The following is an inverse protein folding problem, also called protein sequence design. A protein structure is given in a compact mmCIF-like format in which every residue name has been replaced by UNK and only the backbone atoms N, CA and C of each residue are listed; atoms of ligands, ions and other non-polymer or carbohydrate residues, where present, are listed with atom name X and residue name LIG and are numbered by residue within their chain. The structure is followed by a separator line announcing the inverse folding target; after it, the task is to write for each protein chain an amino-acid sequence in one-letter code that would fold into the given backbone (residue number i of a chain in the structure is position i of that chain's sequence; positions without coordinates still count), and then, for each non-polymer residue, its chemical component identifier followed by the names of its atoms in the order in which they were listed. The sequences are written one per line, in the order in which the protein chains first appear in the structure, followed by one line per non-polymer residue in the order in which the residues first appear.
data_IF_423688943871
#
_entry.id   IF_423688943871
#
_cell.length_a   1.000
_cell.length_b   1.000
_cell.length_c   1.000
_cell.angle_alpha   90.00
_cell.angle_beta   90.00
_cell.angle_gamma   90.00
#
_symmetry.space_group_name_H-M   'P 1'
#
loop_
_entity.id
_entity.type
_entity.pdbx_description
1 polymer ?
#
# COMPACT_ATOMS: atom_id res chain seq x y z
N UNK A 1 -1.50 11.28 -0.44
CA UNK A 1 -0.07 12.03 -0.19
C UNK A 1 -0.53 11.88 1.64
N UNK A 2 0.59 11.66 2.46
CA UNK A 2 0.15 12.39 4.09
C UNK A 2 1.16 12.81 4.51
N UNK A 3 0.85 13.70 5.52
CA UNK A 3 1.60 14.26 6.52
C UNK A 3 2.43 13.60 7.12
N UNK A 4 3.65 13.83 7.37
CA UNK A 4 4.63 13.30 8.35
C UNK A 4 4.52 13.65 9.83
N UNK A 5 3.87 12.91 10.64
CA UNK A 5 3.91 13.39 11.90
C UNK A 5 5.45 13.61 12.83
N UNK A 6 5.70 13.67 13.74
CA UNK A 6 4.55 15.00 14.54
C UNK A 6 4.17 16.20 14.09
N UNK A 7 5.69 16.98 12.85
CA UNK A 7 5.65 18.24 13.02
C UNK A 7 4.80 18.65 11.76
N UNK A 8 4.32 17.98 10.60
CA UNK A 8 3.88 18.13 9.54
C UNK A 8 4.44 19.36 8.65
N UNK A 9 5.21 19.46 8.53
CA UNK A 9 6.80 19.91 7.23
C UNK A 9 6.75 18.87 6.61
N UNK A 10 6.64 17.78 6.57
CA UNK A 10 7.19 16.98 5.01
C UNK A 10 6.17 15.97 5.20
N UNK A 11 5.42 15.63 3.30
CA UNK A 11 4.45 15.06 3.33
C UNK A 11 5.44 13.46 2.33
N UNK A 12 4.31 12.46 2.57
CA UNK A 12 4.64 11.17 1.80
C UNK A 12 3.74 10.94 0.50
N UNK A 13 4.23 10.94 -0.40
CA UNK A 13 3.15 10.71 -1.49
C UNK A 13 3.70 9.13 -2.65
N UNK A 14 3.15 8.82 -3.09
CA UNK A 14 3.53 7.53 -4.33
C UNK A 14 3.26 8.39 -5.51
N UNK A 15 4.16 7.96 -6.89
CA UNK A 15 4.19 8.59 -7.63
C UNK A 15 5.39 8.07 -8.77
N UNK A 16 5.00 8.23 -10.02
CA UNK A 16 5.91 7.48 -11.21
C UNK A 16 6.38 8.52 -11.72
N UNK A 17 7.02 10.24 -11.36
CA UNK A 17 7.27 11.10 -12.05
C UNK A 17 8.57 10.91 -12.11
N UNK A 18 9.37 10.01 -11.44
CA UNK A 18 10.98 9.56 -11.91
C UNK A 18 10.88 8.89 -12.72
N UNK A 19 10.40 8.32 -13.29
CA UNK A 19 10.12 6.90 -14.55
C UNK A 19 9.64 7.83 -15.77
N UNK A 20 8.65 8.51 -15.72
CA UNK A 20 7.97 9.28 -16.65
C UNK A 20 7.08 11.39 -16.09
N UNK A 21 7.08 11.96 -17.48
CA UNK A 21 6.52 13.50 -16.90
C UNK A 21 5.63 12.91 -17.23
N UNK A 22 5.06 11.92 -18.16
CA UNK A 22 3.46 11.86 -18.23
C UNK A 22 2.85 11.05 -17.37
N UNK A 23 1.31 11.84 -17.39
CA UNK A 23 0.40 10.52 -16.49
C UNK A 23 0.41 9.38 -17.14
N UNK A 24 0.29 8.00 -16.10
CA UNK A 24 0.05 6.69 -16.85
C UNK A 24 -1.15 6.33 -17.28
N UNK A 25 -1.31 5.93 -18.67
CA UNK A 25 -2.50 5.99 -18.97
C UNK A 25 -3.74 5.16 -18.39
N UNK A 26 -4.77 5.48 -18.23
CA UNK A 26 -6.24 5.20 -17.65
C UNK A 26 -5.67 3.52 -18.12
N UNK A 27 -6.68 2.72 -16.99
CA UNK A 27 -6.81 1.33 -16.97
C UNK A 27 -8.14 0.86 -18.53
N UNK A 28 -7.92 -0.43 -18.59
CA UNK A 28 -8.69 -0.78 -19.58
C UNK A 28 -9.50 -1.91 -18.77
N UNK A 29 -10.71 -0.52 -19.16
CA UNK A 29 -12.31 -1.11 -18.20
C UNK A 29 -12.66 -1.88 -19.02
N UNK A 30 -12.21 -2.39 -20.50
CA UNK A 30 -13.23 -3.63 -20.87
C UNK A 30 -13.20 -4.75 -19.78
N UNK A 31 -12.30 -4.95 -18.81
CA UNK A 31 -12.66 -6.07 -17.64
C UNK A 31 -13.44 -5.70 -16.71
N UNK A 32 -14.14 -5.10 -16.77
CA UNK A 32 -15.06 -4.07 -15.41
C UNK A 32 -14.21 -2.89 -14.99
N UNK A 33 -14.69 -3.36 -13.82
CA UNK A 33 -14.26 -1.80 -12.62
C UNK A 33 -12.79 -2.43 -11.82
N UNK A 34 -11.25 -2.00 -12.25
CA UNK A 34 -10.30 -2.51 -12.18
C UNK A 34 -9.49 -1.28 -11.61
N UNK A 35 -8.29 -1.57 -10.65
CA UNK A 35 -7.38 -0.90 -10.48
C UNK A 35 -6.31 -1.22 -10.59
N UNK A 36 -5.40 -0.36 -11.81
CA UNK A 36 -4.44 -0.45 -12.56
C UNK A 36 -2.97 -0.34 -11.57
N UNK A 37 -2.41 -1.44 -11.51
CA UNK A 37 -0.64 -1.16 -10.08
C UNK A 37 -0.01 -0.85 -11.32
N UNK A 38 0.10 0.67 -11.63
CA UNK A 38 1.75 1.10 -12.29
C UNK A 38 2.35 0.91 -11.85
N UNK A 39 3.35 0.26 -12.91
CA UNK A 39 4.81 -0.21 -12.36
C UNK A 39 5.66 1.18 -12.12
N UNK A 40 6.81 1.21 -11.47
CA UNK A 40 7.19 2.35 -10.58
C UNK A 40 6.55 3.32 -9.86
N UNK A 41 5.37 3.05 -9.41
CA UNK A 41 4.93 3.84 -8.46
C UNK A 41 6.06 3.34 -7.27
N UNK A 42 6.71 4.92 -6.94
CA UNK A 42 7.15 4.70 -5.94
C UNK A 42 6.78 5.81 -4.43
N UNK A 43 7.42 5.18 -3.27
CA UNK A 43 6.87 6.50 -2.49
C UNK A 43 7.97 7.20 -2.25
N UNK A 44 7.37 8.44 -2.01
CA UNK A 44 8.50 9.78 -2.03
C UNK A 44 8.19 10.61 -0.41
N UNK A 45 9.32 11.44 -0.45
CA UNK A 45 8.89 12.26 0.98
C UNK A 45 9.88 13.48 0.70
N UNK A 46 8.97 14.82 0.75
CA UNK A 46 9.21 15.71 0.38
C UNK A 46 8.89 16.87 1.78
N UNK A 47 10.14 18.01 1.79
CA UNK A 47 9.16 19.14 2.55
C UNK A 47 8.14 19.13 1.99
N UNK A 48 7.35 19.64 2.78
CA UNK A 48 5.47 20.45 2.13
C UNK A 48 5.99 21.40 1.26
N UNK A 49 6.82 22.41 1.21
CA UNK A 49 6.96 23.26 -0.03
C UNK A 49 7.55 22.46 -0.69
N UNK A 50 7.74 21.11 -1.15
CA UNK A 50 7.83 20.23 -2.21
C UNK A 50 9.72 20.33 -2.68
N UNK A 51 10.08 20.59 -1.37
CA UNK A 51 12.06 21.04 -1.81
C UNK A 51 12.60 19.59 -1.17
N UNK A 52 14.13 19.39 -0.63
CA UNK A 52 14.29 18.01 -0.43
C UNK A 52 14.01 16.95 -0.32
N UNK A 53 13.29 16.64 -1.60
CA UNK A 53 12.77 15.58 -2.13
C UNK A 53 14.04 14.28 -1.95
N UNK A 54 13.19 13.21 -1.04
CA UNK A 54 14.16 11.80 -1.03
C UNK A 54 13.16 10.49 -1.43
N UNK A 55 13.56 9.67 -2.17
CA UNK A 55 12.73 8.41 -2.79
C UNK A 55 13.37 7.39 -1.87
N UNK A 56 12.13 6.85 -0.98
CA UNK A 56 12.49 5.95 -0.04
C UNK A 56 12.19 4.44 -0.49
N UNK A 57 11.74 4.41 -1.44
CA UNK A 57 11.15 2.58 -2.59
C UNK A 57 11.46 3.00 -3.88
N UNK A 58 12.47 1.92 -3.90
CA UNK A 58 13.33 1.45 -5.25
C UNK A 58 13.01 0.05 -5.91
N UNK A 59 12.06 -0.69 -5.40
CA UNK A 59 11.86 -2.06 -6.19
C UNK A 59 10.51 -2.02 -7.24
N UNK A 60 10.99 -2.83 -8.09
CA UNK A 60 10.16 -3.01 -8.88
C UNK A 60 8.44 -3.35 -9.01
N UNK A 61 7.10 -2.60 -9.58
CA UNK A 61 5.99 -2.60 -9.26
C UNK A 61 5.50 -1.75 -8.38
N UNK A 62 4.81 -1.55 -7.34
CA UNK A 62 3.83 -0.80 -7.03
C UNK A 62 4.38 -0.50 -5.44
N UNK A 63 4.54 0.36 -4.87
CA UNK A 63 4.73 0.89 -3.47
C UNK A 63 3.77 2.10 -3.56
N UNK A 64 2.65 2.47 -2.56
CA UNK A 64 1.37 3.48 -2.68
C UNK A 64 1.46 3.42 -1.14
N UNK A 65 0.19 3.91 -1.25
CA UNK A 65 -0.60 4.26 0.46
C UNK A 65 -0.10 4.42 1.08
N UNK A 66 0.93 4.75 1.52
CA UNK A 66 1.71 5.75 2.78
C UNK A 66 1.30 6.20 3.87
N UNK A 67 1.21 5.57 5.23
CA UNK A 67 0.99 6.58 6.05
C UNK A 67 2.24 6.58 7.37
N UNK A 68 2.22 7.45 8.39
CA UNK A 68 3.45 7.55 8.97
C UNK A 68 2.27 7.59 10.37
N UNK A 69 3.68 6.62 11.28
CA UNK A 69 2.75 6.78 12.84
C UNK A 69 3.21 7.44 13.69
N UNK A 70 2.29 8.06 14.64
CA UNK A 70 1.75 9.32 15.28
C UNK A 70 3.20 9.76 16.00
N UNK A 71 4.21 8.66 16.32
CA UNK A 71 4.79 8.93 17.30
C UNK A 71 6.68 9.71 16.12
N UNK A 72 6.12 9.32 14.91
CA UNK A 72 7.06 9.76 13.86
C UNK A 72 8.27 8.61 13.60
N UNK A 73 7.95 7.52 14.16
CA UNK A 73 9.04 6.73 14.08
C UNK A 73 8.95 5.88 12.58
N UNK A 74 7.85 5.49 12.37
CA UNK A 74 7.46 4.17 11.36
C UNK A 74 6.89 4.57 10.08
N UNK A 75 6.97 4.01 8.84
CA UNK A 75 6.20 4.02 7.89
C UNK A 75 5.25 2.71 7.50
N UNK A 76 4.03 2.42 7.13
CA UNK A 76 3.31 1.28 6.73
C UNK A 76 2.81 1.77 5.59
N UNK A 77 2.48 1.11 4.61
CA UNK A 77 2.04 0.94 3.01
C UNK A 77 1.98 -0.05 2.39
N UNK A 78 1.55 -0.15 1.08
CA UNK A 78 1.07 -1.58 0.24
C UNK A 78 2.09 -1.07 -0.68
N UNK A 79 2.54 -2.76 -0.71
CA UNK A 79 3.67 -2.82 -1.83
C UNK A 79 3.14 -4.33 -2.35
N UNK A 80 3.68 -4.64 -3.79
CA UNK A 80 3.67 -5.77 -5.03
C UNK A 80 5.21 -6.63 -4.61
N UNK A 81 6.13 -6.42 -4.19
CA UNK A 81 6.85 -6.58 -4.19
C UNK A 81 7.26 -7.84 -3.63
N UNK A 82 6.74 -8.41 -2.98
CA UNK A 82 6.47 -10.14 -2.70
C UNK A 82 5.60 -10.92 -3.88
N UNK A 83 5.55 -10.33 -4.85
CA UNK A 83 4.37 -10.95 -5.92
C UNK A 83 2.76 -10.65 -5.46
N UNK A 84 2.71 -10.05 -4.70
CA UNK A 84 1.38 -9.95 -4.00
C UNK A 84 1.19 -8.58 -3.13
N UNK A 85 -0.03 -8.14 -3.48
CA UNK A 85 -0.44 -6.55 -2.65
C UNK A 85 -0.45 -7.13 -1.02
N UNK A 86 0.68 -6.85 -0.64
CA UNK A 86 0.55 -7.22 1.19
C UNK A 86 0.68 -5.66 1.66
N UNK A 87 0.33 -5.34 3.06
CA UNK A 87 1.10 -4.49 4.00
C UNK A 87 2.60 -5.01 4.45
N UNK A 88 3.57 -3.58 4.34
CA UNK A 88 4.76 -3.50 4.62
C UNK A 88 4.87 -2.44 5.40
N UNK A 89 6.01 -2.49 6.55
CA UNK A 89 6.45 -1.22 7.48
C UNK A 89 8.11 -1.22 7.09
N UNK A 90 8.57 0.03 7.19
CA UNK A 90 9.96 0.57 7.06
C UNK A 90 10.10 1.56 8.09
N UNK A 91 11.51 1.89 8.17
CA UNK A 91 11.66 3.14 9.18
C UNK A 91 11.48 4.12 8.29
N UNK A 92 11.19 6.00 8.47
CA UNK A 92 11.25 7.07 8.01
C UNK A 92 12.58 7.39 6.49
N UNK A 93 13.68 6.54 6.88
CA UNK A 93 14.85 6.65 5.90
C UNK A 93 14.57 5.54 5.00
N UNK A 94 13.85 4.68 5.05
CA UNK A 94 12.96 3.69 4.01
C UNK A 94 14.04 2.28 4.39
N UNK A 95 14.62 2.43 5.52
CA UNK A 95 15.28 1.17 5.55
C UNK A 95 14.39 0.39 6.60
N UNK A 96 14.70 -1.05 6.72
CA UNK A 96 14.39 -2.33 7.62
C UNK A 96 12.80 -2.25 7.01
N UNK A 97 12.53 -2.53 5.67
CA UNK A 97 11.64 -3.06 5.48
C UNK A 97 11.46 -4.52 5.90
N UNK A 98 9.74 -4.45 6.30
CA UNK A 98 9.53 -6.20 6.51
C UNK A 98 7.89 -5.97 6.02
N UNK A 99 7.24 -7.36 5.63
CA UNK A 99 6.17 -7.65 4.75
C UNK A 99 5.44 -8.03 6.44
N UNK A 100 4.23 -7.32 6.76
CA UNK A 100 3.54 -7.79 7.69
C UNK A 100 2.08 -8.36 7.25
N UNK A 101 1.80 -8.94 6.17
CA UNK A 101 0.65 -9.49 6.02
C UNK A 101 1.58 -10.47 4.56
N UNK A 102 0.90 -11.67 4.25
CA UNK A 102 1.48 -12.86 3.60
C UNK A 102 0.27 -13.48 2.98
N UNK A 103 -0.65 -13.28 2.79
CA UNK A 103 -2.22 -14.33 2.11
C UNK A 103 -2.70 -14.04 1.18
N UNK A 104 -2.60 -14.68 0.38
CA UNK A 104 -2.94 -14.56 -1.24
C UNK A 104 -4.68 -13.55 -1.23
N UNK A 105 -4.27 -12.60 -1.66
CA UNK A 105 -5.63 -11.74 -2.06
C UNK A 105 -4.72 -9.81 -1.98
N UNK A 106 -5.73 -9.09 -1.65
CA UNK A 106 -5.02 -7.23 -1.61
C UNK A 106 -5.14 -7.41 -0.64
N UNK A 107 -4.25 -6.54 0.08
CA UNK A 107 -3.98 -5.78 1.69
C UNK A 107 -3.74 -4.84 1.15
N UNK A 108 -4.04 -3.46 1.77
CA UNK A 108 -3.74 -2.29 1.11
C UNK A 108 -4.39 -1.12 1.96
N UNK A 109 -4.10 0.32 2.03
CA UNK A 109 -4.69 1.09 2.71
C UNK A 109 -4.00 0.93 3.44
N UNK A 110 -2.81 1.17 4.70
CA UNK A 110 -2.65 0.62 6.17
C UNK A 110 -2.81 2.12 6.42
N UNK A 111 -3.01 1.76 7.96
CA UNK A 111 -3.05 3.32 8.95
C UNK A 111 -2.42 2.86 10.01
N UNK A 112 -1.59 3.61 10.63
CA UNK A 112 -1.18 3.25 12.06
C UNK A 112 -2.87 3.84 12.90
N UNK A 113 -3.19 3.53 14.20
CA UNK A 113 -3.60 3.55 15.45
C UNK A 113 -3.07 5.12 15.65
N UNK A 114 -3.60 5.98 16.61
CA UNK A 114 -3.52 7.01 17.03
C UNK A 114 -2.37 7.04 18.53
N UNK A 115 -2.42 5.95 18.69
CA UNK A 115 -1.19 5.42 19.95
C UNK A 115 -0.07 4.63 19.09
N UNK A 116 -0.08 4.36 17.80
CA UNK A 116 1.14 4.09 16.97
C UNK A 116 1.41 1.86 17.64
N UNK A 117 0.59 1.66 17.89
CA UNK A 117 0.57 0.43 18.59
C UNK A 117 -0.28 -0.67 17.59
N UNK A 118 -1.25 -0.30 16.93
CA UNK A 118 -1.87 -0.90 15.89
C UNK A 118 -2.19 -0.69 14.52
N UNK A 119 -2.00 -1.31 13.48
CA UNK A 119 -2.78 -0.97 12.29
C UNK A 119 -3.55 -1.15 11.73
N UNK A 120 -4.89 -1.10 10.94
CA UNK A 120 -5.72 -0.92 10.11
C UNK A 120 -5.16 -0.88 8.69
N UNK A 121 -6.41 -2.14 7.83
CA UNK A 121 -6.23 -2.10 6.17
C UNK A 121 -7.13 -2.52 5.92
N UNK A 122 -7.43 -2.20 4.52
CA UNK A 122 -8.76 -3.02 3.66
C UNK A 122 -7.76 -4.41 2.57
N UNK A 123 -8.64 -5.64 3.23
CA UNK A 123 -8.60 -6.75 2.57
C UNK A 123 -9.44 -7.07 1.90
N UNK A 124 -9.24 -8.08 0.74
CA UNK A 124 -9.71 -9.09 0.23
C UNK A 124 -9.19 -10.22 -0.24
N UNK A 125 -9.87 -11.59 0.26
CA UNK A 125 -8.60 -12.50 0.08
C UNK A 125 -9.64 -13.56 -0.86
N UNK A 126 -9.59 -14.11 -1.78
CA UNK A 126 -10.31 -14.83 -2.98
C UNK A 126 -10.60 -16.46 -2.14
N UNK A 127 -11.51 -16.56 -1.75
CA UNK A 127 -11.77 -17.73 -1.27
C UNK A 127 -12.07 -19.14 -2.30
N UNK A 128 -12.91 -19.07 -3.34
CA UNK A 128 -13.52 -19.89 -4.38
C UNK A 128 -11.68 -20.23 -5.51
N UNK A 129 -11.66 -21.26 -6.32
CA UNK A 129 -11.55 -21.67 -7.71
C UNK A 129 -11.15 -20.40 -8.20
N UNK A 130 -12.32 -19.88 -8.73
CA UNK A 130 -13.17 -19.29 -9.80
C UNK A 130 -12.43 -18.03 -9.23
N UNK A 131 -12.27 -17.35 -8.25
CA UNK A 131 -11.95 -16.07 -7.53
C UNK A 131 -10.52 -15.84 -7.46
N UNK A 132 -9.59 -17.29 -7.01
CA UNK A 132 -8.74 -17.27 -6.88
C UNK A 132 -7.75 -17.01 -8.35
N UNK A 133 -8.48 -17.59 -9.39
CA UNK A 133 -8.17 -17.83 -10.94
C UNK A 133 -7.98 -16.27 -11.51
N UNK A 134 -9.61 -15.77 -11.28
CA UNK A 134 -9.29 -14.10 -11.71
C UNK A 134 -8.14 -13.18 -10.91
N UNK A 135 -8.09 -13.40 -9.43
CA UNK A 135 -7.43 -12.85 -8.83
C UNK A 135 -6.00 -12.80 -9.56
N UNK A 136 -5.26 -14.11 -9.82
CA UNK A 136 -3.81 -14.25 -10.19
C UNK A 136 -3.89 -14.08 -11.56
N UNK A 137 -5.05 -14.22 -12.55
CA UNK A 137 -4.64 -13.06 -13.92
C UNK A 137 -4.60 -11.84 -13.80
N UNK A 138 -5.15 -11.00 -12.87
CA UNK A 138 -5.60 -9.86 -13.21
C UNK A 138 -4.21 -9.21 -12.29
N UNK A 139 -3.89 -10.10 -10.99
CA UNK A 139 -2.07 -9.58 -10.63
C UNK A 139 -1.27 -9.79 -11.71
N UNK A 140 -1.17 -10.57 -12.12
CA UNK A 140 -0.10 -11.00 -13.40
C UNK A 140 0.14 -9.84 -14.71
N UNK A 141 -1.37 -9.13 -14.72
CA UNK A 141 -1.45 -7.97 -15.71
C UNK A 141 -1.34 -6.44 -14.71
N UNK A 142 -1.28 -6.86 -13.75
CA UNK A 142 -0.92 -5.76 -12.83
C UNK A 142 -2.04 -4.51 -12.70
N UNK A 143 -3.22 -5.68 -12.10
CA UNK A 143 -4.24 -4.84 -12.05
C UNK A 143 -4.99 -5.62 -10.99
N UNK A 144 -5.84 -5.39 -10.30
CA UNK A 144 -7.06 -5.61 -9.19
C UNK A 144 -7.98 -5.36 -9.08
N UNK A 145 -8.93 -6.35 -8.87
CA UNK A 145 -10.79 -5.57 -8.93
C UNK A 145 -11.39 -5.68 -7.22
N UNK A 146 -11.26 -4.73 -7.20
CA UNK A 146 -12.12 -4.36 -5.37
C UNK A 146 -13.19 -4.49 -4.88
N UNK A 147 -13.52 -5.78 -4.63
CA UNK A 147 -14.33 -6.46 -4.29
C UNK A 147 -14.78 -7.20 -2.68
N UNK A 148 -15.90 -6.75 -2.00
CA UNK A 148 -16.35 -7.01 -1.02
C UNK A 148 -15.15 -6.61 -0.17
N UNK A 149 -14.75 -5.47 0.12
CA UNK A 149 -13.45 -5.23 0.89
C UNK A 149 -14.20 -5.14 2.57
N UNK A 150 -12.73 -5.77 3.14
CA UNK A 150 -13.02 -6.39 4.92
C UNK A 150 -11.86 -5.70 5.80
N UNK A 151 -12.81 -4.65 6.46
CA UNK A 151 -11.55 -4.09 7.60
C UNK A 151 -10.62 -5.24 8.27
N UNK A 152 -9.49 -5.08 8.47
CA UNK A 152 -8.97 -5.67 9.66
C UNK A 152 -7.86 -4.91 10.42
N UNK A 153 -7.36 -5.59 11.03
CA UNK A 153 -6.60 -5.16 12.47
C UNK A 153 -5.43 -5.78 12.56
N UNK A 154 -3.73 -5.34 13.02
CA UNK A 154 -3.13 -6.31 13.57
C UNK A 154 -2.24 -5.11 15.07
N UNK A 155 -1.61 -5.89 15.93
CA UNK A 155 -0.68 -4.70 16.50
C UNK A 155 0.35 -4.22 15.32
N UNK A 156 1.00 -3.73 15.91
CA UNK A 156 2.06 -2.89 14.82
C UNK A 156 3.29 -3.77 14.54
N UNK A 157 3.68 -4.68 15.28
CA UNK A 157 4.67 -5.88 14.70
C UNK A 157 3.97 -6.74 14.06
N UNK A 158 2.92 -7.08 13.08
CA UNK A 158 2.02 -8.02 12.53
C UNK A 158 1.66 -8.74 13.18
N UNK A 159 1.32 -9.00 14.36
CA UNK A 159 1.17 -10.20 14.98
C UNK A 159 -0.86 -9.59 15.50
N UNK A 160 -1.32 -10.81 15.87
CA UNK A 160 -2.80 -10.54 16.37
C UNK A 160 -3.89 -10.18 15.28
N UNK A 161 -3.56 -10.46 14.23
CA UNK A 161 -4.58 -9.99 13.05
C UNK A 161 -5.70 -10.38 13.04
N UNK A 162 -6.79 -9.66 13.05
CA UNK A 162 -7.93 -9.92 12.71
C UNK A 162 -9.07 -9.44 12.12
N UNK A 163 -9.64 -9.81 11.73
CA UNK A 163 -11.21 -9.04 10.58
C UNK A 163 -11.91 -8.62 11.81
N UNK A 164 -12.83 -7.54 11.61
CA UNK A 164 -13.58 -6.56 12.03
C UNK A 164 -14.97 -6.34 11.57
N UNK A 165 -14.58 -6.40 9.93
CA UNK A 165 -16.04 -6.27 9.75
C UNK A 165 -16.26 -7.33 8.48
N UNK A 166 -17.61 -7.73 8.14
CA UNK A 166 -18.21 -8.82 7.52
C UNK A 166 -18.49 -8.47 6.57
N UNK A 167 -18.83 -7.64 5.07
CA UNK A 167 -19.69 -7.40 4.51
C UNK A 167 -19.91 -7.95 3.61
N UNK A 168 -21.00 -8.90 2.74
CA UNK A 168 -21.47 -9.64 1.97
C UNK A 168 -21.70 -8.96 0.31
#
# INVERSE_FOLDING_TARGET
AYFQYPNNDKILYASTHHISKSCPPPPDYSKGYVWKLHEGYDIFRANSNGSSLEQLTHENGYDAEATVSEDGSRIVYTSISSGDLEVWTMNLDGSDKRMLTNKLGYDGGPFFSHAGNKIVWRSYYPETAKEIMDYKKLIAESMIRPMNLQIRIMNADGSGKKQITYNE
#
